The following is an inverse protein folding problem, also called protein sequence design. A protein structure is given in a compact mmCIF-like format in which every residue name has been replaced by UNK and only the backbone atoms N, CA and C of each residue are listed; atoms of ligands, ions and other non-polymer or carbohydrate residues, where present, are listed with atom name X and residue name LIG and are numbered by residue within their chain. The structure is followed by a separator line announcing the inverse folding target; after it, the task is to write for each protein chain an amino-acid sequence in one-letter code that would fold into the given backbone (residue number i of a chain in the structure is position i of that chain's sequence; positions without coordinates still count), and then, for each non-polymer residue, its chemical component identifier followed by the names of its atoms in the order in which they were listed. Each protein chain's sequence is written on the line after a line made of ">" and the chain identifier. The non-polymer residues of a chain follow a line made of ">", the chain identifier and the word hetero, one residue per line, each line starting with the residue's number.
data_IF_701796637867
#
_entry.id   IF_701796637867
#
_cell.length_a   1.000
_cell.length_b   1.000
_cell.length_c   1.000
_cell.angle_alpha   90.00
_cell.angle_beta   90.00
_cell.angle_gamma   90.00
#
_symmetry.space_group_name_H-M   'P 1'
#
loop_
_entity.id
_entity.type
_entity.pdbx_description
1 polymer ?
#
# COMPACT_ATOMS: atom_id res chain seq x y z
N UNK A 1 19.63 3.58 -1.16
CA UNK A 1 18.30 4.04 -1.88
C UNK A 1 17.93 2.89 -2.96
N UNK A 2 16.69 2.82 -3.44
CA UNK A 2 16.18 1.75 -4.30
C UNK A 2 14.93 2.03 -5.43
N UNK A 3 15.52 1.43 -6.47
CA UNK A 3 14.44 2.47 -7.34
C UNK A 3 14.59 1.43 -8.83
N UNK A 4 13.04 1.45 -8.97
CA UNK A 4 12.79 0.60 -10.74
C UNK A 4 13.63 0.81 -12.10
N UNK A 5 14.31 0.37 -12.82
CA UNK A 5 15.02 0.01 -13.92
C UNK A 5 14.61 -0.55 -14.80
N UNK A 6 14.25 -0.17 -16.12
CA UNK A 6 14.03 -1.11 -16.79
C UNK A 6 15.30 -2.20 -18.22
N UNK A 7 14.63 -2.95 -18.20
CA UNK A 7 15.27 -4.07 -18.59
C UNK A 7 16.80 -3.93 -19.11
N UNK A 8 16.94 -3.07 -20.16
CA UNK A 8 17.97 -2.58 -20.87
C UNK A 8 19.49 -1.83 -19.40
N UNK A 9 18.47 -1.27 -18.88
CA UNK A 9 19.10 -0.70 -17.70
C UNK A 9 19.79 -1.58 -16.83
N UNK A 10 19.18 -2.34 -16.78
CA UNK A 10 19.58 -4.10 -16.11
C UNK A 10 20.62 -4.68 -16.40
N UNK A 11 20.85 -4.56 -18.20
CA UNK A 11 21.94 -4.90 -18.72
C UNK A 11 23.00 -4.53 -18.57
N UNK A 12 22.91 -3.06 -18.42
CA UNK A 12 23.93 -2.39 -18.52
C UNK A 12 24.40 -2.09 -17.09
N UNK A 13 23.92 -2.54 -16.12
CA UNK A 13 24.55 -2.45 -14.45
C UNK A 13 25.37 -3.15 -13.99
N UNK A 14 24.54 -4.86 -14.53
CA UNK A 14 25.39 -6.05 -14.71
C UNK A 14 26.49 -6.22 -15.47
N UNK A 15 26.54 -5.48 -16.60
CA UNK A 15 27.84 -5.23 -17.26
C UNK A 15 28.93 -4.57 -16.49
N UNK A 16 28.37 -3.32 -16.45
CA UNK A 16 29.35 -2.10 -15.73
C UNK A 16 29.05 -1.62 -14.73
N UNK A 17 28.58 -1.96 -13.63
CA UNK A 17 28.53 -1.77 -12.34
C UNK A 17 28.24 0.06 -12.30
N UNK A 18 27.83 0.79 -13.68
CA UNK A 18 27.05 2.04 -13.18
C UNK A 18 25.98 2.15 -14.10
N UNK A 19 25.29 3.10 -14.24
CA UNK A 19 23.92 3.56 -14.61
C UNK A 19 24.28 5.14 -14.41
N UNK A 20 23.93 5.42 -16.09
CA UNK A 20 23.76 6.88 -15.99
C UNK A 20 22.19 7.53 -15.93
N UNK A 21 22.39 8.57 -14.89
CA UNK A 21 20.98 9.00 -13.85
C UNK A 21 20.82 10.81 -13.86
N UNK A 22 19.98 11.21 -14.29
CA UNK A 22 19.79 12.66 -14.06
C UNK A 22 19.44 12.54 -12.62
N UNK A 23 20.45 13.11 -11.72
CA UNK A 23 19.95 13.86 -10.36
C UNK A 23 18.38 14.09 -9.93
N UNK A 24 18.04 13.30 -9.27
CA UNK A 24 16.35 13.47 -8.94
C UNK A 24 16.54 14.79 -7.60
N UNK A 25 15.57 15.56 -7.69
CA UNK A 25 15.10 16.42 -6.58
C UNK A 25 14.61 16.44 -5.06
N UNK A 26 15.11 16.76 -4.40
CA UNK A 26 14.49 16.39 -2.71
C UNK A 26 13.35 16.52 -2.70
N UNK A 27 12.50 15.48 -2.46
CA UNK A 27 11.14 15.96 -1.85
C UNK A 27 11.00 15.71 -0.51
N UNK A 28 10.22 16.27 0.23
CA UNK A 28 9.87 15.63 1.76
C UNK A 28 8.44 15.90 2.35
N UNK A 29 7.83 14.54 2.75
CA UNK A 29 6.48 14.75 3.43
C UNK A 29 6.82 14.35 4.59
N UNK A 30 5.87 15.09 5.32
CA UNK A 30 6.20 15.08 7.00
C UNK A 30 4.24 14.75 7.06
N UNK A 31 4.14 13.83 7.86
CA UNK A 31 3.06 13.63 8.78
C UNK A 31 3.53 13.92 10.06
N UNK A 32 2.66 14.95 10.59
CA UNK A 32 2.94 15.46 11.56
C UNK A 32 1.38 15.00 12.69
N UNK A 33 2.09 14.69 13.69
CA UNK A 33 1.69 14.13 14.91
C UNK A 33 0.98 12.58 15.19
N UNK A 34 0.27 11.87 15.59
CA UNK A 34 0.47 10.52 15.74
C UNK A 34 -1.61 10.33 15.00
N UNK A 35 -1.28 9.24 14.20
CA UNK A 35 -3.17 8.87 13.44
C UNK A 35 -3.51 7.94 14.66
N UNK A 36 -4.97 8.28 14.42
CA UNK A 36 -6.06 7.45 15.19
C UNK A 36 -5.87 5.56 14.91
N UNK A 37 -6.52 5.41 15.70
CA UNK A 37 -6.46 4.05 16.19
C UNK A 37 -7.43 3.43 14.77
N UNK A 38 -7.23 2.01 14.21
CA UNK A 38 -7.57 1.68 12.46
C UNK A 38 -7.09 2.56 11.14
N UNK A 39 -6.06 3.42 11.37
CA UNK A 39 -5.29 3.47 10.66
C UNK A 39 -3.71 3.13 10.15
N UNK A 40 -3.82 2.55 8.95
CA UNK A 40 -2.30 2.02 8.93
C UNK A 40 -1.08 2.60 7.98
N UNK A 41 -0.23 2.00 7.56
CA UNK A 41 0.52 2.84 6.68
C UNK A 41 -0.31 2.85 5.09
N UNK A 42 -0.69 1.53 5.04
CA UNK A 42 -1.80 1.71 3.44
C UNK A 42 -2.56 3.15 3.20
N UNK A 43 -3.34 3.05 5.03
CA UNK A 43 -4.15 4.57 4.31
C UNK A 43 -3.79 5.49 4.32
N UNK A 44 -2.45 6.24 5.43
CA UNK A 44 -1.20 6.85 5.44
C UNK A 44 -0.65 7.20 4.05
N UNK A 45 -0.69 5.97 2.92
CA UNK A 45 -0.22 6.66 1.71
C UNK A 45 -0.69 6.72 0.82
N UNK A 46 -1.99 6.09 0.84
CA UNK A 46 -2.83 6.37 -0.51
C UNK A 46 -3.25 7.79 0.06
N UNK A 47 -3.47 8.60 1.48
CA UNK A 47 -3.87 9.55 1.67
C UNK A 47 -2.76 11.05 1.01
N UNK A 48 -1.40 10.04 0.99
CA UNK A 48 -0.54 11.24 0.80
C UNK A 48 -0.86 11.07 -1.31
N UNK A 49 -0.93 10.06 -1.76
CA UNK A 49 -1.18 9.93 -3.21
C UNK A 49 -2.72 10.42 -3.22
N UNK A 50 -3.45 10.62 -2.66
CA UNK A 50 -4.95 11.50 -3.24
C UNK A 50 -4.11 12.99 -3.03
N UNK A 51 -3.50 13.21 -2.25
CA UNK A 51 -2.94 14.93 -2.05
C UNK A 51 -2.34 15.43 -3.16
N UNK A 52 -0.99 14.44 -3.72
CA UNK A 52 -0.22 14.94 -4.38
C UNK A 52 -0.25 14.26 -5.92
N UNK A 53 -0.85 13.65 -6.31
CA UNK A 53 -1.67 13.00 -7.36
C UNK A 53 -0.71 11.82 -7.91
N UNK A 54 -0.87 11.45 -8.73
CA UNK A 54 0.12 10.35 -9.35
C UNK A 54 1.28 10.77 -10.24
N UNK A 55 0.97 12.09 -10.19
CA UNK A 55 2.57 12.65 -10.77
C UNK A 55 2.82 14.14 -9.36
N UNK A 56 2.72 13.70 -8.40
CA UNK A 56 3.35 14.91 -7.41
C UNK A 56 4.40 14.46 -7.41
N UNK A 57 4.88 13.35 -7.39
CA UNK A 57 6.47 13.19 -7.32
C UNK A 57 7.38 13.01 -8.39
N UNK A 58 6.99 13.06 -9.51
CA UNK A 58 7.42 13.33 -10.71
C UNK A 58 8.66 13.81 -11.08
N UNK A 59 10.38 13.25 -10.83
CA UNK A 59 11.52 14.33 -11.42
C UNK A 59 12.12 14.30 -9.38
N UNK A 60 11.08 13.76 -8.14
CA UNK A 60 11.32 13.56 -7.13
C UNK A 60 11.90 12.08 -6.58
N UNK A 61 12.93 12.20 -5.45
CA UNK A 61 13.28 11.10 -4.29
C UNK A 61 12.10 12.00 -3.20
N UNK A 62 11.41 10.94 -2.85
CA UNK A 62 10.28 11.40 -1.69
C UNK A 62 10.97 10.76 -0.20
N UNK A 63 11.71 11.92 0.66
CA UNK A 63 11.44 11.40 2.28
C UNK A 63 10.28 11.54 2.77
N UNK A 64 9.69 10.77 3.60
CA UNK A 64 8.89 10.34 4.21
C UNK A 64 9.26 10.80 5.80
N UNK A 65 8.86 11.88 7.22
CA UNK A 65 9.07 11.97 7.97
C UNK A 65 8.10 12.54 8.92
N UNK A 66 8.27 12.50 10.16
CA UNK A 66 7.54 13.03 11.05
C UNK A 66 6.85 11.83 12.13
N UNK A 67 5.82 12.37 12.64
CA UNK A 67 5.88 11.08 14.25
C UNK A 67 5.14 10.11 13.51
N UNK A 68 4.22 10.64 13.24
CA UNK A 68 3.02 8.87 12.39
C UNK A 68 3.86 8.21 11.94
N UNK A 69 4.91 8.43 11.16
CA UNK A 69 6.29 7.62 10.44
C UNK A 69 7.15 7.04 11.01
N UNK A 70 7.88 8.16 11.99
CA UNK A 70 8.93 7.04 13.04
C UNK A 70 8.04 5.89 13.67
N UNK A 71 6.40 5.81 14.02
CA UNK A 71 5.82 5.39 14.78
C UNK A 71 5.76 3.95 13.76
N UNK A 72 5.54 3.62 12.82
CA UNK A 72 5.75 2.17 12.02
C UNK A 72 6.46 1.52 12.26
N UNK A 73 6.11 0.20 12.11
CA UNK A 73 6.96 -0.89 11.85
C UNK A 73 7.84 -0.81 10.49
N UNK A 74 9.08 -1.60 10.53
CA UNK A 74 9.49 -1.70 9.36
C UNK A 74 8.50 -2.14 8.01
N UNK A 75 7.76 -3.11 8.41
CA UNK A 75 6.71 -3.60 7.18
C UNK A 75 5.98 -2.31 6.93
N UNK A 76 5.27 -1.26 8.15
CA UNK A 76 4.26 -0.26 7.35
C UNK A 76 5.25 0.96 6.35
N UNK A 77 6.65 0.93 7.06
CA UNK A 77 7.63 1.72 6.14
C UNK A 77 7.64 1.30 5.07
N UNK A 78 7.90 -0.07 4.51
CA UNK A 78 8.14 -0.86 3.18
C UNK A 78 6.64 -0.54 2.68
N UNK A 79 5.91 -0.31 3.44
CA UNK A 79 3.93 -0.21 2.47
C UNK A 79 4.38 1.20 1.85
N UNK A 80 4.91 2.13 3.04
CA UNK A 80 5.19 3.58 2.22
C UNK A 80 5.58 4.12 1.16
N UNK A 81 7.09 3.23 1.13
CA UNK A 81 8.56 3.35 0.40
C UNK A 81 7.50 2.24 -0.83
N UNK A 82 7.04 1.42 -1.22
CA UNK A 82 6.69 0.86 -1.93
C UNK A 82 5.52 1.97 -3.06
N UNK A 83 4.89 2.27 -2.68
CA UNK A 83 3.65 3.28 -3.10
C UNK A 83 4.13 4.22 -3.82
N UNK A 84 5.52 4.37 -3.45
CA UNK A 84 5.33 5.73 -3.62
C UNK A 84 5.82 6.22 -5.28
N UNK A 85 5.92 5.34 -5.93
CA UNK A 85 6.15 5.59 -7.35
C UNK A 85 4.38 5.23 -7.82
N UNK A 86 3.76 4.73 -7.42
CA UNK A 86 1.93 5.49 -7.35
C UNK A 86 2.07 6.96 -7.66
N UNK A 87 2.33 7.65 -6.38
CA UNK A 87 2.77 8.84 -6.41
C UNK A 87 3.38 9.73 -7.58
N UNK A 88 4.17 8.92 -8.16
CA UNK A 88 5.34 9.25 -9.77
C UNK A 88 6.76 9.46 -9.23
N UNK A 89 6.75 9.50 -7.54
CA UNK A 89 8.23 9.37 -6.84
C UNK A 89 9.27 8.76 -7.66
N UNK A 90 10.48 8.90 -8.27
CA UNK A 90 11.54 7.35 -8.58
C UNK A 90 12.02 6.78 -7.48
N UNK A 91 12.03 7.02 -6.30
CA UNK A 91 12.16 6.41 -4.83
C UNK A 91 11.19 7.16 -3.99
N UNK A 92 11.10 5.81 -2.58
CA UNK A 92 10.66 6.41 -1.49
C UNK A 92 11.75 6.41 -0.05
N UNK A 93 12.18 6.82 0.43
CA UNK A 93 12.92 7.28 1.61
C UNK A 93 12.79 7.51 2.95
N UNK A 94 12.67 6.68 4.02
CA UNK A 94 12.47 6.68 5.83
C UNK A 94 13.73 6.43 6.26
N UNK A 95 14.04 7.69 7.14
CA UNK A 95 15.36 7.18 7.68
C UNK A 95 15.66 6.36 8.66
N UNK A 96 17.12 5.47 8.77
CA UNK A 96 16.67 4.28 9.95
C UNK A 96 16.66 5.17 10.87
N UNK A 97 16.50 3.84 12.04
CA UNK A 97 15.97 4.30 13.25
C UNK A 97 16.55 2.86 13.77
N UNK A 98 16.52 2.99 15.64
CA UNK A 98 16.39 1.94 16.08
C UNK A 98 15.05 0.51 15.79
N UNK A 99 13.96 0.02 15.00
CA UNK A 99 13.41 -0.31 14.48
C UNK A 99 13.93 -0.85 13.54
N UNK A 100 15.01 -0.15 12.41
CA UNK A 100 15.44 -0.58 11.37
C UNK A 100 16.58 -1.44 12.12
N UNK A 101 17.09 -1.11 12.97
CA UNK A 101 18.56 -1.99 13.25
C UNK A 101 17.58 -3.37 13.68
N UNK A 102 16.68 -3.54 14.41
CA UNK A 102 16.04 -4.67 15.18
C UNK A 102 15.61 -5.36 14.14
N UNK A 103 14.61 -4.64 13.35
CA UNK A 103 14.44 -5.61 12.13
C UNK A 103 15.45 -6.23 11.24
N UNK A 104 16.49 -5.89 10.94
CA UNK A 104 17.95 -6.69 10.24
C UNK A 104 18.87 -7.16 11.25
N UNK A 105 18.77 -7.20 12.55
CA UNK A 105 19.59 -7.80 13.78
C UNK A 105 19.11 -9.50 13.45
N UNK A 106 20.13 -9.88 13.43
CA UNK A 106 20.34 -11.54 12.94
C UNK A 106 19.39 -12.17 11.67
N UNK A 107 18.54 -11.54 11.13
CA UNK A 107 18.40 -11.93 9.77
C UNK A 107 19.57 -12.58 8.95
N UNK A 108 19.58 -13.49 8.01
CA UNK A 108 20.06 -13.85 7.04
C UNK A 108 20.95 -12.69 6.83
N UNK A 109 22.31 -12.74 5.88
CA UNK A 109 22.98 -11.67 5.47
C UNK A 109 23.13 -10.14 6.29
N UNK A 110 22.90 -10.29 7.46
CA UNK A 110 22.89 -9.23 8.45
C UNK A 110 24.66 -9.37 8.76
N UNK A 111 24.83 -8.00 8.88
CA UNK A 111 26.65 -7.83 9.42
C UNK A 111 26.67 -8.50 11.00
N UNK A 112 27.38 -9.16 11.69
CA UNK A 112 27.73 -9.79 12.69
C UNK A 112 29.11 -8.84 13.60
N UNK A 113 29.12 -9.02 14.81
CA UNK A 113 29.40 -9.23 15.37
C UNK A 113 30.06 -7.23 15.50
N UNK A 114 31.75 -7.16 15.18
CA UNK A 114 32.41 -5.94 15.15
C UNK A 114 31.61 -4.96 13.49
N UNK A 115 31.73 -5.86 12.59
CA UNK A 115 30.64 -5.25 11.23
C UNK A 115 28.99 -5.04 11.59
N UNK A 116 28.34 -5.55 12.67
CA UNK A 116 27.43 -4.98 12.85
C UNK A 116 27.35 -3.89 14.16
N UNK A 117 28.03 -3.17 14.65
CA UNK A 117 28.58 -1.99 15.73
C UNK A 117 28.92 -1.22 14.32
N UNK A 118 30.14 -1.18 13.63
CA UNK A 118 30.39 -0.41 12.54
C UNK A 118 28.92 -0.15 11.52
N UNK A 119 28.15 -0.81 10.84
CA UNK A 119 27.07 -0.95 10.47
C UNK A 119 26.10 -0.02 10.98
N UNK A 120 25.96 0.02 12.31
CA UNK A 120 25.29 0.79 13.39
C UNK A 120 25.48 2.25 13.03
N UNK A 121 27.31 2.60 13.11
CA UNK A 121 27.83 3.79 13.66
C UNK A 121 27.02 4.34 11.92
N UNK A 122 27.25 3.82 10.64
CA UNK A 122 26.92 4.05 9.35
C UNK A 122 25.46 4.89 9.47
N UNK A 123 24.80 3.59 9.65
CA UNK A 123 23.14 4.02 9.38
C UNK A 123 22.83 5.15 10.32
N UNK A 124 23.47 5.24 11.54
CA UNK A 124 23.46 6.12 12.70
C UNK A 124 23.59 7.69 11.31
N UNK A 125 24.13 7.45 10.72
CA UNK A 125 24.75 8.97 9.66
C UNK A 125 23.88 9.20 8.67
N UNK A 126 22.99 8.61 7.86
CA UNK A 126 22.37 8.62 6.93
C UNK A 126 20.95 9.50 7.43
N UNK A 127 20.40 9.65 8.38
CA UNK A 127 19.20 10.82 8.96
C UNK A 127 20.04 11.91 8.30
N UNK A 128 18.56 12.77 7.60
CA UNK A 128 18.74 13.97 6.55
C UNK A 128 19.51 15.12 7.84
N UNK A 129 20.40 15.96 7.35
CA UNK A 129 20.83 17.20 8.54
C UNK A 129 19.97 17.68 9.26
N UNK A 130 20.23 18.62 10.72
CA UNK A 130 18.80 19.77 11.00
C UNK A 130 19.33 20.87 9.91
N UNK A 131 18.20 21.26 9.01
CA UNK A 131 18.24 22.07 8.18
C UNK A 131 18.24 22.08 7.03
N UNK A 132 18.46 20.54 6.75
CA UNK A 132 18.92 20.16 5.01
C UNK A 132 16.88 20.81 4.69
N UNK A 133 17.81 21.34 3.07
CA UNK A 133 16.96 22.15 2.15
C UNK A 133 16.38 20.79 1.05
N UNK A 134 14.59 21.40 1.23
CA UNK A 134 14.03 20.10 0.08
C UNK A 134 13.37 21.08 -1.39
N UNK A 135 13.67 20.58 -2.03
CA UNK A 135 12.93 21.51 -3.47
C UNK A 135 11.28 21.30 -3.53
N UNK A 136 10.83 20.66 -2.74
CA UNK A 136 9.21 20.96 -2.42
C UNK A 136 9.00 19.94 -1.02
N UNK A 137 8.49 20.90 0.09
CA UNK A 137 7.82 20.13 1.23
C UNK A 137 6.22 20.18 0.78
N UNK A 138 5.47 18.88 1.85
CA UNK A 138 4.32 18.55 2.32
C UNK A 138 4.45 18.34 3.38
N UNK A 139 3.64 19.03 4.28
CA UNK A 139 3.00 18.93 5.72
C UNK A 139 1.38 18.19 5.57
N UNK A 140 1.08 16.80 6.22
CA UNK A 140 -0.01 16.52 6.76
C UNK A 140 -0.08 15.88 7.93
N UNK A 141 -1.47 16.63 8.05
CA UNK A 141 -1.89 16.63 10.37
C UNK A 141 -2.10 14.81 9.87
N UNK A 142 -1.86 14.21 10.73
CA UNK A 142 -1.84 12.87 10.97
C UNK A 142 -3.49 12.19 11.43
N UNK A 143 -3.53 13.46 12.26
CA UNK A 143 -5.07 13.21 12.66
C UNK A 143 -6.18 13.35 11.62
N UNK A 144 -5.82 14.05 10.54
CA UNK A 144 -6.85 14.08 9.00
C UNK A 144 -6.94 13.12 8.64
N UNK A 145 -5.55 12.05 8.72
CA UNK A 145 -5.95 10.66 8.13
C UNK A 145 -6.96 9.71 8.71
N UNK A 146 -8.09 9.18 7.97
CA UNK A 146 -8.88 8.31 8.26
C UNK A 146 -8.81 6.82 7.19
N UNK A 147 -9.12 5.92 7.66
CA UNK A 147 -9.12 4.70 6.80
C UNK A 147 -9.87 5.24 5.77
N UNK A 148 -8.70 4.68 4.50
CA UNK A 148 -8.92 5.08 3.17
C UNK A 148 -9.38 3.72 1.81
N UNK A 149 -10.08 4.65 1.00
CA UNK A 149 -10.28 3.48 -0.21
C UNK A 149 -10.49 4.16 -1.97
N UNK A 150 -10.34 3.81 -2.31
CA UNK A 150 -9.80 4.00 -4.18
C UNK A 150 -11.48 4.06 -4.30
N UNK A 151 -11.98 4.94 -5.20
CA UNK A 151 -13.41 4.73 -5.68
C UNK A 151 -12.81 4.80 -7.23
N UNK A 152 -11.78 5.04 -7.50
CA UNK A 152 -11.98 5.11 -9.15
C UNK A 152 -11.13 4.20 -9.67
N UNK A 153 -10.32 4.68 -10.90
CA UNK A 153 -9.50 4.00 -11.78
C UNK A 153 -7.80 4.00 -11.36
N UNK A 154 -7.61 5.01 -10.58
CA UNK A 154 -5.93 5.42 -10.26
C UNK A 154 -5.81 4.97 -8.54
N UNK A 155 -4.87 5.17 -7.85
CA UNK A 155 -4.41 5.12 -6.70
C UNK A 155 -4.93 6.74 -6.01
N UNK A 156 -4.69 7.38 -6.90
CA UNK A 156 -5.13 9.01 -6.44
C UNK A 156 -6.45 9.34 -5.96
N UNK A 157 -7.43 8.30 -6.60
CA UNK A 157 -8.84 8.68 -6.59
C UNK A 157 -9.25 8.04 -5.45
N UNK A 158 -9.20 8.05 -4.19
CA UNK A 158 -9.34 8.00 -3.01
C UNK A 158 -10.06 9.03 -2.64
N UNK A 159 -10.83 8.53 -1.06
CA UNK A 159 -11.57 8.82 -0.56
C UNK A 159 -11.71 7.85 0.95
N UNK A 160 -11.76 8.79 2.20
CA UNK A 160 -12.57 8.24 3.35
C UNK A 160 -13.37 6.93 3.46
N UNK A 161 -13.30 6.03 4.30
CA UNK A 161 -14.65 4.45 3.57
C UNK A 161 -15.72 5.13 4.63
N UNK A 162 -16.02 6.62 5.08
CA UNK A 162 -17.15 6.97 5.90
C UNK A 162 -17.55 8.15 4.57
N UNK A 163 -17.03 8.42 3.72
CA UNK A 163 -17.01 9.00 2.55
C UNK A 163 -18.08 9.00 1.89
N UNK A 164 -18.09 9.48 0.59
CA UNK A 164 -18.82 9.00 -0.60
C UNK A 164 -18.24 9.51 -1.88
N UNK A 165 -18.46 8.68 -2.94
CA UNK A 165 -18.32 8.76 -4.52
C UNK A 165 -18.40 10.16 -4.83
N UNK A 166 -17.52 11.06 -5.26
CA UNK A 166 -17.07 12.31 -5.70
C UNK A 166 -18.14 12.18 -7.28
N UNK A 167 -19.09 13.18 -6.99
CA UNK A 167 -19.86 14.02 -7.88
C UNK A 167 -19.53 15.01 -8.75
N UNK A 168 -19.49 13.92 -10.16
CA UNK A 168 -18.26 15.29 -11.34
C UNK A 168 -19.46 16.62 -11.59
N UNK A 169 -20.61 16.73 -11.20
CA UNK A 169 -20.97 17.91 -10.90
C UNK A 169 -20.07 19.20 -10.10
N UNK A 170 -19.48 18.89 -9.52
CA UNK A 170 -19.08 19.67 -8.22
C UNK A 170 -17.84 19.86 -8.45
N UNK A 171 -17.39 19.37 -9.39
CA UNK A 171 -15.91 19.77 -10.23
C UNK A 171 -15.68 20.56 -11.47
N UNK A 172 -14.98 21.45 -10.79
CA UNK A 172 -15.05 22.93 -12.35
C UNK A 172 -14.71 22.71 -13.29
N UNK A 173 -13.18 21.85 -13.19
CA UNK A 173 -12.26 21.62 -14.53
C UNK A 173 -12.41 20.09 -15.03
N UNK A 174 -12.88 20.73 -17.05
CA UNK A 174 -13.84 20.00 -17.04
C UNK A 174 -12.93 18.43 -17.42
N UNK A 175 -11.43 18.42 -17.56
CA UNK A 175 -10.37 17.57 -17.95
C UNK A 175 -10.98 16.14 -17.15
N UNK A 176 -10.88 17.04 -15.66
CA UNK A 176 -10.72 16.65 -14.58
C UNK A 176 -12.29 15.75 -14.42
N UNK A 177 -13.80 16.60 -14.71
CA UNK A 177 -14.76 15.87 -14.57
C UNK A 177 -14.61 14.99 -15.57
N UNK A 178 -14.75 14.72 -16.84
CA UNK A 178 -14.60 13.69 -17.27
C UNK A 178 -13.85 12.57 -17.46
N UNK A 179 -12.63 12.64 -16.56
CA UNK A 179 -11.88 11.35 -16.55
C UNK A 179 -12.85 10.96 -14.79
N UNK A 180 -12.85 11.46 -14.18
CA UNK A 180 -14.43 11.40 -13.11
C UNK A 180 -15.05 10.47 -13.38
N UNK A 181 -16.33 11.21 -14.62
CA UNK A 181 -17.24 10.68 -15.23
C UNK A 181 -16.66 8.97 -16.13
N UNK A 182 -15.80 8.85 -16.32
CA UNK A 182 -15.26 7.58 -17.01
C UNK A 182 -15.14 6.76 -15.60
N UNK A 183 -13.97 7.39 -14.94
CA UNK A 183 -13.88 6.39 -13.72
C UNK A 183 -14.93 5.73 -13.28
N UNK A 184 -16.25 6.75 -12.99
CA UNK A 184 -17.51 5.82 -12.35
C UNK A 184 -17.98 5.04 -13.75
N UNK A 185 -18.28 5.14 -14.71
CA UNK A 185 -18.57 4.60 -15.39
C UNK A 185 -18.03 3.16 -15.05
N UNK A 186 -16.65 3.13 -15.72
CA UNK A 186 -15.93 1.71 -15.53
C UNK A 186 -16.02 1.39 -13.99
N UNK A 187 -16.21 2.13 -12.72
CA UNK A 187 -16.37 1.12 -11.65
C UNK A 187 -17.69 0.48 -11.56
N UNK A 188 -18.73 1.22 -12.54
CA UNK A 188 -19.98 1.27 -11.79
C UNK A 188 -20.43 1.91 -10.79
N UNK A 189 -20.04 2.34 -10.40
CA UNK A 189 -20.54 3.70 -9.24
C UNK A 189 -21.76 5.23 -9.25
N UNK A 190 -22.35 5.41 -8.78
CA UNK A 190 -23.14 6.75 -8.46
C UNK A 190 -22.59 7.59 -7.98
N UNK A 191 -22.62 8.64 -8.23
CA UNK A 191 -21.95 9.73 -7.95
C UNK A 191 -23.05 10.24 -6.22
N UNK A 192 -22.73 10.89 -5.25
CA UNK A 192 -22.78 11.03 -4.01
C UNK A 192 -23.40 9.23 -3.55
N UNK A 193 -22.90 8.22 -4.02
CA UNK A 193 -23.11 6.91 -3.19
C UNK A 193 -22.33 6.80 -1.86
N UNK A 194 -22.47 6.24 -0.73
CA UNK A 194 -21.45 6.37 0.18
C UNK A 194 -20.36 4.69 -0.13
N UNK A 195 -19.50 5.16 -0.33
CA UNK A 195 -18.52 4.12 0.08
C UNK A 195 -18.70 2.44 0.75
N UNK A 196 -19.27 2.93 1.71
CA UNK A 196 -20.02 1.28 2.50
C UNK A 196 -21.15 0.69 2.12
N UNK A 197 -22.01 1.70 0.45
CA UNK A 197 -22.99 0.78 0.67
C UNK A 197 -22.17 -0.22 -0.87
N UNK A 198 -21.17 -0.16 -1.48
CA UNK A 198 -20.26 -0.34 -2.36
C UNK A 198 -20.03 -2.18 -2.08
N UNK A 199 -21.30 -3.25 -2.37
CA UNK A 199 -21.40 -4.31 -2.83
C UNK A 199 -19.47 -4.79 -3.38
N UNK A 200 -19.34 -5.97 -3.10
CA UNK A 200 -17.83 -6.37 -3.28
C UNK A 200 -17.95 -8.12 -3.57
N UNK A 201 -17.97 -8.70 -5.03
CA UNK A 201 -17.96 -9.81 -4.86
C UNK A 201 -16.29 -10.80 -4.93
N UNK A 202 -15.25 -9.89 -4.32
CA UNK A 202 -13.88 -10.54 -4.45
C UNK A 202 -13.33 -9.84 -3.04
N UNK A 203 -12.28 -10.62 -2.43
CA UNK A 203 -11.33 -9.77 -1.63
C UNK A 203 -9.79 -10.15 -1.76
N UNK A 204 -9.07 -9.76 -2.29
CA UNK A 204 -7.45 -9.91 -2.43
C UNK A 204 -6.67 -9.24 -1.30
N UNK A 205 -6.33 -10.19 -0.37
CA UNK A 205 -5.26 -9.96 0.62
C UNK A 205 -3.45 -10.36 0.10
N UNK A 206 -2.86 -9.72 0.11
CA UNK A 206 -1.27 -10.08 0.01
C UNK A 206 -0.16 -9.47 -0.88
N UNK A 207 0.57 -9.47 -2.02
CA UNK A 207 1.49 -9.31 -2.59
C UNK A 207 2.77 -8.77 -1.91
N UNK A 208 3.68 -8.03 -2.17
CA UNK A 208 4.94 -7.54 -1.72
C UNK A 208 4.13 -6.19 -0.80
N UNK A 209 3.05 -5.91 -1.20
CA UNK A 209 2.66 -4.54 -0.35
C UNK A 209 2.06 -4.59 0.97
N UNK A 210 1.10 -5.32 1.27
CA UNK A 210 0.63 -5.60 2.37
C UNK A 210 0.31 -7.58 2.33
N UNK A 211 1.36 -8.24 2.09
CA UNK A 211 1.53 -9.85 2.44
C UNK A 211 2.07 -10.10 3.66
N UNK A 212 2.72 -9.23 4.49
CA UNK A 212 3.74 -9.57 5.60
C UNK A 212 3.04 -9.81 6.97
N UNK A 213 3.95 -10.70 7.53
CA UNK A 213 3.34 -11.16 9.03
C UNK A 213 2.54 -10.32 9.60
N UNK A 214 3.04 -9.05 9.54
CA UNK A 214 2.03 -8.04 10.57
C UNK A 214 0.69 -7.99 9.97
N UNK A 215 0.75 -7.39 8.78
CA UNK A 215 -0.91 -7.76 7.84
C UNK A 215 -1.28 -8.71 8.06
N UNK A 216 -0.70 -10.16 7.78
CA UNK A 216 -1.43 -11.39 7.98
C UNK A 216 -2.25 -11.89 9.43
N UNK A 217 -1.69 -10.88 10.58
CA UNK A 217 -1.81 -10.93 11.59
C UNK A 217 -2.71 -9.99 12.15
N UNK A 218 -2.86 -8.90 11.55
CA UNK A 218 -4.02 -7.96 11.75
C UNK A 218 -5.19 -8.69 10.91
N UNK A 219 -5.42 -8.97 10.03
CA UNK A 219 -6.39 -9.90 8.96
C UNK A 219 -7.17 -11.18 10.36
N UNK A 220 -5.98 -12.31 10.63
CA UNK A 220 -6.64 -13.24 11.51
C UNK A 220 -7.24 -12.17 12.69
N UNK A 221 -6.56 -11.57 13.21
CA UNK A 221 -7.34 -10.92 14.65
C UNK A 221 -8.75 -10.30 13.87
N UNK A 222 -9.15 -10.23 13.03
CA UNK A 222 -10.25 -9.31 12.07
C UNK A 222 -11.51 -10.44 11.88
N UNK A 223 -10.94 -11.28 11.59
CA UNK A 223 -11.30 -12.62 11.09
C UNK A 223 -11.67 -14.34 11.94
N UNK A 224 -11.01 -13.65 12.83
CA UNK A 224 -10.71 -14.77 13.99
C UNK A 224 -12.88 -14.98 14.69
N UNK A 225 -12.93 -16.56 14.52
CA UNK A 225 -14.09 -17.02 14.75
C UNK A 225 -15.62 -16.78 14.20
N UNK A 226 -15.13 -15.76 13.13
CA UNK A 226 -16.00 -15.23 11.76
C UNK A 226 -16.30 -16.02 10.60
N UNK A 227 -16.84 -15.73 9.63
CA UNK A 227 -17.02 -16.54 8.38
C UNK A 227 -16.99 -15.20 6.86
N UNK A 228 -15.87 -15.72 6.18
CA UNK A 228 -16.29 -14.49 5.04
C UNK A 228 -17.41 -14.85 4.13
N UNK A 229 -18.06 -13.53 3.57
CA UNK A 229 -19.32 -13.82 2.91
C UNK A 229 -18.84 -13.90 1.15
N UNK A 230 -18.08 -13.60 0.32
CA UNK A 230 -17.56 -13.07 -0.83
C UNK A 230 -16.35 -14.55 -0.84
N UNK A 231 -15.88 -14.36 -2.25
CA UNK A 231 -14.69 -15.42 -2.73
C UNK A 231 -13.40 -14.63 -2.37
N UNK A 232 -12.72 -14.76 -1.07
CA UNK A 232 -11.57 -14.29 -0.50
C UNK A 232 -10.46 -15.02 -0.64
N UNK A 233 -9.07 -14.38 -0.67
CA UNK A 233 -8.10 -15.29 -1.10
C UNK A 233 -6.87 -14.33 -0.17
N UNK A 234 -6.10 -15.14 -0.20
CA UNK A 234 -5.18 -14.60 0.95
C UNK A 234 -3.54 -15.48 0.18
N UNK A 235 -2.66 -14.07 0.05
CA UNK A 235 -0.92 -14.95 -0.56
C UNK A 235 -0.07 -13.62 0.16
N UNK A 236 0.86 -14.46 0.57
CA UNK A 236 1.78 -14.36 1.59
C UNK A 236 2.67 -13.69 0.99
N UNK A 237 3.26 -12.90 1.17
CA UNK A 237 4.66 -11.85 0.21
C UNK A 237 6.21 -12.64 0.23
N UNK A 238 6.12 -13.45 1.32
CA UNK A 238 7.13 -14.77 0.88
C UNK A 238 7.04 -16.04 1.37
N UNK A 239 7.55 -17.27 1.17
CA UNK A 239 7.65 -18.32 1.56
C UNK A 239 8.28 -18.64 3.03
N UNK A 240 8.97 -17.57 3.26
CA UNK A 240 9.37 -17.02 5.17
C UNK A 240 8.25 -16.42 6.01
N UNK A 241 7.48 -15.84 5.16
CA UNK A 241 6.28 -14.95 6.14
C UNK A 241 5.14 -16.43 5.74
N UNK A 242 4.97 -17.16 4.83
CA UNK A 242 4.14 -18.60 4.88
C UNK A 242 4.58 -19.64 6.02
N UNK A 243 5.62 -19.64 6.30
CA UNK A 243 6.36 -20.26 6.98
C UNK A 243 6.04 -20.02 8.57
N UNK A 244 6.30 -18.35 8.83
CA UNK A 244 6.13 -17.86 9.79
C UNK A 244 4.71 -17.74 10.39
N UNK A 245 3.60 -17.85 9.18
CA UNK A 245 2.53 -17.41 9.75
C UNK A 245 1.51 -19.09 9.91
N UNK A 246 2.32 -19.90 9.12
CA UNK A 246 1.71 -21.51 9.69
C UNK A 246 1.85 -22.23 11.26
N UNK A 247 3.98 -21.66 11.17
CA UNK A 247 3.58 -21.86 13.00
C UNK A 247 2.89 -20.66 13.74
N UNK A 248 2.47 -19.87 13.33
CA UNK A 248 1.81 -18.89 14.55
C UNK A 248 0.66 -19.32 14.41
N UNK A 249 -0.45 -20.80 13.55
CA UNK A 249 -1.29 -21.01 13.31
C UNK A 249 -2.31 -20.24 13.19
N UNK A 250 -1.67 -18.82 11.76
CA UNK A 250 -2.44 -18.07 11.13
C UNK A 250 -3.64 -18.13 9.93
N UNK A 251 -2.63 -19.54 9.57
CA UNK A 251 -3.43 -19.73 8.32
C UNK A 251 -4.22 -20.65 8.73
N UNK A 252 -4.65 -21.65 9.65
CA UNK A 252 -5.91 -22.41 10.16
C UNK A 252 -6.86 -20.91 10.38
N UNK A 253 -7.09 -20.01 11.29
CA UNK A 253 -7.28 -19.06 11.72
C UNK A 253 -8.34 -18.36 10.27
N UNK A 254 -7.24 -18.27 8.99
CA UNK A 254 -7.90 -17.75 7.71
C UNK A 254 -8.48 -18.83 6.90
N UNK A 255 -8.32 -20.01 6.95
CA UNK A 255 -8.76 -20.49 6.37
C UNK A 255 -10.26 -21.24 6.58
N UNK A 256 -10.33 -21.17 8.14
CA UNK A 256 -11.48 -21.57 8.86
C UNK A 256 -12.22 -20.71 8.87
N UNK A 257 -11.82 -19.04 8.52
CA UNK A 257 -12.58 -18.10 8.16
C UNK A 257 -13.13 -18.08 6.50
N UNK A 258 -12.91 -19.13 5.79
CA UNK A 258 -12.65 -19.38 4.59
C UNK A 258 -12.31 -18.40 3.83
N UNK A 259 -11.09 -18.33 3.99
CA UNK A 259 -9.92 -17.61 3.03
C UNK A 259 -9.82 -19.15 2.25
N UNK A 260 -9.31 -18.62 0.99
CA UNK A 260 -8.21 -19.64 0.52
C UNK A 260 -7.00 -18.92 0.57
N UNK A 261 -6.07 -19.86 1.24
CA UNK A 261 -4.63 -19.86 1.60
C UNK A 261 -3.77 -20.59 0.47
N UNK A 262 -3.22 -19.56 -0.01
CA UNK A 262 -2.19 -19.59 -1.22
C UNK A 262 -0.54 -19.52 -0.99
N UNK A 263 0.22 -19.93 -2.21
CA UNK A 263 1.36 -20.03 -2.35
C UNK A 263 1.73 -18.67 -2.34
N UNK A 264 3.10 -18.09 -2.32
CA UNK A 264 3.87 -16.72 -2.28
C UNK A 264 3.80 -16.47 -3.67
N UNK A 265 3.51 -15.37 -4.05
CA UNK A 265 3.33 -14.67 -5.59
C UNK A 265 2.92 -13.46 -5.77
N UNK A 266 3.11 -12.94 -6.60
CA UNK A 266 2.09 -11.77 -7.56
C UNK A 266 0.72 -11.87 -7.16
N UNK A 267 0.29 -13.27 -7.76
CA UNK A 267 -1.12 -13.66 -7.85
C UNK A 267 -2.06 -12.46 -8.51
N UNK A 268 -2.85 -12.36 -8.03
CA UNK A 268 -3.47 -11.29 -8.44
C UNK A 268 -3.21 -9.68 -8.57
N UNK A 269 -2.31 -9.28 -8.04
CA UNK A 269 -1.54 -8.16 -8.08
C UNK A 269 -1.10 -7.71 -9.23
N UNK A 270 -0.52 -8.73 -9.79
CA UNK A 270 -0.34 -8.27 -11.58
C UNK A 270 -1.16 -9.07 -12.68
N UNK A 271 -2.24 -10.39 -11.93
CA UNK A 271 -3.27 -10.90 -13.13
C UNK A 271 -2.77 -11.58 -14.54
N UNK A 272 -1.06 -12.15 -14.12
CA UNK A 272 -0.23 -12.89 -15.50
C UNK A 272 -0.66 -14.45 -15.25
N UNK A 273 -1.54 -14.89 -14.26
CA UNK A 273 -1.69 -15.87 -13.89
C UNK A 273 -3.81 -16.31 -13.75
N UNK A 274 -3.95 -17.30 -13.30
CA UNK A 274 -5.67 -17.75 -13.11
C UNK A 274 -6.35 -16.69 -12.24
N UNK A 275 -5.58 -16.29 -11.10
CA UNK A 275 -6.05 -15.30 -10.17
C UNK A 275 -6.31 -14.07 -10.93
N UNK A 276 -7.55 -13.90 -11.22
CA UNK A 276 -8.01 -13.11 -11.98
C UNK A 276 -9.42 -12.14 -11.75
N UNK A 277 -10.18 -11.29 -11.72
CA UNK A 277 -11.29 -10.67 -11.57
C UNK A 277 -12.02 -10.97 -13.00
N UNK A 278 -13.13 -11.28 -13.40
CA UNK A 278 -14.06 -11.68 -14.57
C UNK A 278 -14.60 -9.80 -14.69
N UNK A 279 -14.79 -9.64 -15.73
CA UNK A 279 -15.38 -8.30 -16.51
C UNK A 279 -16.58 -7.70 -14.84
N UNK A 280 -16.19 -6.80 -14.61
CA UNK A 280 -17.41 -6.34 -13.53
C UNK A 280 -17.48 -6.75 -12.38
N UNK A 281 -16.39 -7.78 -12.08
CA UNK A 281 -16.60 -8.02 -10.79
C UNK A 281 -15.26 -7.02 -10.02
N UNK A 282 -15.88 -7.01 -9.18
CA UNK A 282 -15.38 -6.21 -7.66
C UNK A 282 -14.70 -6.60 -6.47
N UNK A 283 -13.56 -6.12 -6.51
CA UNK A 283 -12.31 -6.75 -5.56
C UNK A 283 -12.23 -5.33 -4.21
N UNK A 284 -11.98 -5.64 -3.23
CA UNK A 284 -11.54 -4.91 -2.25
C UNK A 284 -9.93 -5.75 -1.79
N UNK A 285 -8.90 -4.95 -2.54
CA UNK A 285 -7.63 -5.16 -2.96
C UNK A 285 -6.87 -4.75 -1.54
N UNK A 286 -5.66 -5.30 -1.45
CA UNK A 286 -4.47 -4.70 -0.65
C UNK A 286 -3.44 -4.51 -1.54
N UNK A 287 -3.41 -4.68 -2.74
CA UNK A 287 -2.44 -4.47 -3.79
C UNK A 287 -2.37 -3.06 -3.82
N UNK A 288 -0.96 -2.73 -4.45
CA UNK A 288 -0.78 -1.21 -4.92
C UNK A 288 -1.52 -0.48 -5.84
N UNK A 289 -2.34 -1.17 -7.07
CA UNK A 289 -2.49 -0.42 -8.02
C UNK A 289 -4.10 -1.11 -8.42
N UNK A 290 -4.94 -0.14 -9.06
CA UNK A 290 -6.22 -0.30 -9.59
C UNK A 290 -6.50 0.24 -11.07
N UNK A 291 -5.29 0.28 -11.61
CA UNK A 291 -5.71 0.95 -13.18
C UNK A 291 -6.24 -0.22 -13.87
N UNK A 292 -7.15 0.26 -14.71
CA UNK A 292 -8.46 -0.28 -15.75
C UNK A 292 -7.25 -1.92 -16.54
N UNK A 293 -8.06 -2.74 -16.12
CA UNK A 293 -7.07 -3.80 -15.84
C UNK A 293 -6.40 -4.60 -15.36
N UNK A 294 -5.68 -3.83 -14.46
CA UNK A 294 -4.46 -4.80 -13.70
C UNK A 294 -5.11 -5.81 -13.04
N UNK A 295 -6.09 -6.24 -12.49
CA UNK A 295 -6.29 -7.12 -11.76
C UNK A 295 -7.67 -8.06 -12.57
N UNK A 296 -7.39 -8.06 -14.13
CA UNK A 296 -8.19 -8.66 -14.68
C UNK A 296 -9.04 -7.67 -15.93
N UNK A 297 -9.29 -8.17 -16.78
CA UNK A 297 -10.00 -7.54 -17.81
C UNK A 297 -11.37 -6.88 -17.77
N UNK A 298 -11.70 -5.41 -17.45
CA UNK A 298 -13.12 -5.14 -16.95
C UNK A 298 -13.36 -5.35 -15.62
N UNK A 299 -12.38 -5.98 -14.62
CA UNK A 299 -12.39 -5.53 -13.07
C UNK A 299 -12.22 -4.47 -12.23
N UNK A 300 -13.06 -4.36 -11.58
CA UNK A 300 -13.15 -3.24 -10.46
C UNK A 300 -12.54 -3.32 -9.26
N UNK A 301 -11.54 -2.75 -8.92
CA UNK A 301 -10.75 -2.52 -7.95
C UNK A 301 -10.68 -1.40 -7.27
N UNK A 302 -10.59 -1.51 -5.53
CA UNK A 302 -10.43 -1.02 -4.75
C UNK A 302 -9.30 -0.90 -3.73
N UNK A 303 -8.60 0.05 -3.56
CA UNK A 303 -6.87 -0.15 -2.78
C UNK A 303 -8.13 -0.24 -1.30
N UNK A 304 -7.55 -0.58 -0.40
CA UNK A 304 -7.66 -0.68 1.09
C UNK A 304 -6.53 -1.09 2.18
N UNK A 305 -6.55 -0.98 2.99
CA UNK A 305 -5.94 -1.78 4.53
C UNK A 305 -6.46 -3.32 4.58
N UNK A 306 -5.67 -4.04 4.96
CA UNK A 306 -5.38 -5.62 5.37
C UNK A 306 -6.92 -5.37 6.27
N UNK A 307 -6.91 -4.73 7.43
CA UNK A 307 -8.21 -4.91 8.32
C UNK A 307 -9.18 -4.41 7.36
N UNK A 308 -9.60 -3.72 6.47
CA UNK A 308 -10.26 -3.11 5.83
C UNK A 308 -10.92 -4.14 4.83
N UNK A 309 -10.16 -4.80 4.08
CA UNK A 309 -10.23 -5.60 3.34
C UNK A 309 -10.63 -7.16 3.84
N UNK A 310 -10.13 -7.25 5.04
CA UNK A 310 -10.95 -8.89 5.77
C UNK A 310 -12.42 -7.95 6.66
N UNK A 311 -12.66 -6.99 7.04
CA UNK A 311 -13.97 -7.00 7.48
C UNK A 311 -14.44 -6.86 6.20
N UNK A 312 -14.15 -6.24 5.33
CA UNK A 312 -15.18 -6.37 3.78
C UNK A 312 -15.61 -7.98 3.99
N UNK A 313 -14.30 -8.62 3.66
CA UNK A 313 -15.01 -10.27 3.35
C UNK A 313 -15.78 -10.60 3.82
N UNK A 314 -16.13 -10.32 5.42
CA UNK A 314 -16.82 -10.66 6.11
C UNK A 314 -18.38 -10.18 6.34
N UNK A 315 -18.26 -8.76 5.45
CA UNK A 315 -19.90 -8.17 5.41
C UNK A 315 -20.33 -7.97 4.14
N UNK A 316 -19.42 -8.38 2.77
CA UNK A 316 -19.76 -8.31 1.31
C UNK A 316 -19.81 -6.71 0.88
N UNK A 317 -19.63 -6.06 1.98
CA UNK A 317 -19.28 -4.65 1.33
C UNK A 317 -18.26 -3.63 1.15
N UNK A 318 -17.48 -2.71 1.14
CA UNK A 318 -16.27 -2.19 1.58
C UNK A 318 -17.24 -1.74 3.35
N UNK A 319 -16.39 -2.02 4.44
CA UNK A 319 -16.52 -1.19 5.47
C UNK A 319 -15.52 -1.52 6.54
N UNK A 320 -15.11 -0.91 8.02
CA UNK A 320 -14.39 -0.76 8.59
C UNK A 320 -14.82 -1.61 9.63
N UNK A 321 -13.87 -2.25 10.38
CA UNK A 321 -13.65 -3.63 11.95
C UNK A 321 -14.72 -2.73 13.01
N UNK A 322 -15.09 -1.84 13.09
CA UNK A 322 -15.81 -0.88 14.27
C UNK A 322 -17.35 -1.44 13.36
N UNK A 323 -17.53 -1.78 11.73
CA UNK A 323 -19.09 -1.69 11.51
C UNK A 323 -19.16 -3.43 11.60
N UNK A 324 -18.85 -4.30 12.04
CA UNK A 324 -19.10 -5.68 12.25
C UNK A 324 -19.56 -6.17 13.52
#
# INVERSE_FOLDING_TARGET
>A
LAFGIGTSEVEHVLATQTLIQKPAKNMRIMIDGEVSLGVTSKDIILQIIGQIGTAGGTGYVIEYAGQAIKNLSMEGRMTICNMSIEGGARAGLIAPDEKTFDYIKGRPFAPKNENWNKAIKFWNSLPSDIGASYDKEVTIKAKNISPQVTWGTSPQDVVPITGKVPDPKDIDDIKKRKAVERSLEYMGLNANQNIKDIKIDKVFIGSCTNGRIEDLREVAKVVDGKKVTVDAMIVPGSGLVKEQAEREGLDKILIEAGFDWREPGCSMCLAMNPDQLKPKERCASTSNRNFEGRQGREGRTHLVSPAVAAASAIRGNICLVEDL
#
